data_IF_813647026627
#
_entry.id   IF_813647026627
#
_cell.length_a   1.000
_cell.length_b   1.000
_cell.length_c   1.000
_cell.angle_alpha   90.00
_cell.angle_beta   90.00
_cell.angle_gamma   90.00
#
_symmetry.space_group_name_H-M   'P 1'
#
loop_
_entity.id
_entity.type
_entity.pdbx_description
1 polymer ?
#
# COMPACT_ATOMS: atom_id res chain seq x y z
N UNK A 1 -12.36 -15.03 -25.04
CA UNK A 1 -11.62 -15.50 -23.44
C UNK A 1 -10.64 -13.88 -23.17
N UNK A 2 -10.27 -12.96 -24.21
CA UNK A 2 -9.63 -12.00 -24.48
C UNK A 2 -10.53 -10.91 -23.63
N UNK A 3 -11.20 -10.90 -24.09
CA UNK A 3 -12.47 -9.46 -23.73
C UNK A 3 -12.88 -9.48 -21.79
N UNK A 4 -12.88 -10.89 -21.15
CA UNK A 4 -12.94 -11.18 -20.01
C UNK A 4 -11.36 -11.06 -18.95
N UNK A 5 -10.58 -11.27 -19.90
CA UNK A 5 -9.15 -11.12 -19.51
C UNK A 5 -9.06 -9.28 -19.11
N UNK A 6 -9.26 -9.12 -19.98
CA UNK A 6 -8.85 -7.44 -20.20
C UNK A 6 -9.76 -6.47 -18.90
N UNK A 7 -11.35 -7.25 -18.69
CA UNK A 7 -12.29 -6.78 -17.71
C UNK A 7 -11.58 -7.15 -16.53
N UNK A 8 -11.05 -8.29 -16.04
CA UNK A 8 -10.13 -8.47 -15.27
C UNK A 8 -8.98 -7.63 -14.22
N UNK A 9 -8.41 -7.14 -15.48
CA UNK A 9 -7.26 -6.73 -15.48
C UNK A 9 -7.61 -4.75 -14.73
N UNK A 10 -8.65 -4.45 -15.92
CA UNK A 10 -9.26 -3.43 -15.57
C UNK A 10 -9.38 -3.17 -14.26
N UNK A 11 -10.79 -4.06 -13.58
CA UNK A 11 -11.23 -4.00 -12.39
C UNK A 11 -10.22 -4.15 -10.89
N UNK A 12 -9.00 -5.04 -11.79
CA UNK A 12 -7.80 -5.12 -10.78
C UNK A 12 -6.99 -3.83 -10.79
N UNK A 13 -6.54 -3.17 -11.61
CA UNK A 13 -6.24 -1.74 -11.56
C UNK A 13 -7.27 -0.57 -10.68
N UNK A 14 -8.33 -0.40 -11.01
CA UNK A 14 -9.23 0.14 -10.25
C UNK A 14 -8.73 -0.05 -8.70
N UNK A 15 -8.98 -1.17 -8.44
CA UNK A 15 -8.85 -1.61 -6.52
C UNK A 15 -7.27 -1.46 -6.61
N UNK A 16 -6.26 -1.53 -7.39
CA UNK A 16 -4.63 -1.69 -6.92
C UNK A 16 -4.83 -0.38 -6.61
N UNK A 17 -5.32 0.94 -7.65
CA UNK A 17 -5.17 2.30 -7.45
C UNK A 17 -5.46 2.47 -5.82
N UNK A 18 -6.97 1.97 -5.54
CA UNK A 18 -6.88 2.34 -3.95
C UNK A 18 -6.36 1.53 -2.76
N UNK A 19 -5.94 0.63 -3.34
CA UNK A 19 -4.80 -0.13 -2.27
C UNK A 19 -3.93 0.37 -2.04
N UNK A 20 -3.38 1.70 -3.28
CA UNK A 20 -2.00 2.01 -3.30
C UNK A 20 -2.22 2.95 -1.78
N UNK A 21 -3.28 3.60 -1.54
CA UNK A 21 -2.96 4.27 -0.77
C UNK A 21 -2.63 3.48 0.77
N UNK A 22 -3.26 2.45 0.83
CA UNK A 22 -2.83 2.03 1.89
C UNK A 22 -1.77 1.14 2.04
N UNK A 23 -0.91 0.83 0.91
CA UNK A 23 0.34 0.66 0.90
C UNK A 23 1.28 2.04 1.17
N UNK A 24 0.87 3.13 0.51
CA UNK A 24 1.84 4.12 0.95
C UNK A 24 1.32 4.60 2.86
N UNK A 25 0.27 4.01 3.52
CA UNK A 25 0.44 4.17 4.84
C UNK A 25 1.39 3.10 5.02
N UNK A 26 1.39 1.87 4.95
CA UNK A 26 2.21 0.75 5.19
C UNK A 26 3.60 0.96 5.18
N UNK A 27 3.92 1.68 3.72
CA UNK A 27 5.39 2.34 3.92
C UNK A 27 5.88 2.88 5.18
N UNK A 28 5.20 4.15 5.11
CA UNK A 28 5.31 4.85 6.22
C UNK A 28 5.76 4.06 7.45
N UNK A 29 4.87 3.22 8.00
CA UNK A 29 5.11 2.72 9.46
C UNK A 29 6.35 1.76 9.38
N UNK A 30 6.18 1.17 7.84
CA UNK A 30 7.67 -0.43 7.78
C UNK A 30 8.65 0.72 7.38
N UNK A 31 8.82 1.36 6.52
CA UNK A 31 9.83 1.44 5.45
C UNK A 31 10.37 3.26 6.05
N UNK A 32 9.85 4.21 6.69
CA UNK A 32 10.05 5.07 7.41
C UNK A 32 9.99 4.99 8.96
N UNK A 33 9.37 4.68 9.96
CA UNK A 33 9.14 4.46 10.80
C UNK A 33 10.32 3.28 11.33
N UNK A 34 10.44 2.12 10.48
CA UNK A 34 11.38 0.98 10.97
C UNK A 34 9.82 0.22 11.99
N UNK A 35 8.87 0.41 11.88
CA UNK A 35 7.93 -0.26 13.30
C UNK A 35 6.89 -1.18 12.47
N UNK A 36 7.14 -2.30 13.21
CA UNK A 36 6.12 -3.24 12.33
C UNK A 36 4.58 -3.43 12.25
N UNK A 37 3.77 -2.44 12.37
CA UNK A 37 2.51 -2.14 12.76
C UNK A 37 1.60 -3.00 12.33
N UNK A 38 1.00 -4.21 12.88
CA UNK A 38 -0.02 -5.02 12.78
C UNK A 38 -1.24 -4.18 12.93
N UNK A 39 -1.75 -3.14 13.09
CA UNK A 39 -2.88 -2.37 13.93
C UNK A 39 -3.27 -2.07 12.14
N UNK A 40 -2.49 -1.97 11.03
CA UNK A 40 -2.79 -1.78 9.32
C UNK A 40 -4.15 -2.70 9.58
N UNK A 41 -4.38 -3.83 9.81
CA UNK A 41 -5.43 -5.00 9.19
C UNK A 41 -6.55 -4.21 10.23
N UNK A 42 -6.50 -3.99 11.31
CA UNK A 42 -7.72 -3.49 12.17
C UNK A 42 -8.07 -2.07 11.53
N UNK A 43 -7.16 -1.51 11.49
CA UNK A 43 -7.26 0.21 10.85
C UNK A 43 -7.97 0.02 9.60
N UNK A 44 -7.95 -0.71 9.05
CA UNK A 44 -8.61 -1.04 7.47
C UNK A 44 -10.11 -1.06 7.73
N UNK A 45 -10.25 -2.17 8.65
CA UNK A 45 -11.83 -2.28 8.69
C UNK A 45 -12.36 -1.21 9.37
N UNK A 46 -11.49 -0.55 10.52
CA UNK A 46 -12.06 0.51 11.22
C UNK A 46 -12.57 1.69 10.37
N UNK A 47 -12.06 2.14 9.20
CA UNK A 47 -12.38 2.55 8.49
C UNK A 47 -13.24 2.27 7.06
N UNK A 48 -13.61 1.28 6.66
CA UNK A 48 -14.76 0.91 6.36
C UNK A 48 -15.73 0.99 7.13
N UNK A 49 -16.18 0.76 8.70
CA UNK A 49 -16.93 0.11 9.19
C UNK A 49 -17.38 1.33 9.67
N UNK A 50 -16.80 2.32 9.84
CA UNK A 50 -17.05 3.88 10.28
C UNK A 50 -17.89 4.46 8.98
N UNK A 51 -16.98 4.47 7.82
CA UNK A 51 -17.78 4.73 6.43
C UNK A 51 -18.98 4.41 6.33
N UNK A 52 -19.06 3.07 6.39
CA UNK A 52 -20.52 2.31 6.15
C UNK A 52 -21.40 2.55 7.19
N UNK A 53 -21.63 2.78 8.36
CA UNK A 53 -22.25 2.78 9.64
C UNK A 53 -22.65 4.34 9.52
N UNK A 54 -21.69 4.86 9.21
CA UNK A 54 -22.36 6.72 9.06
C UNK A 54 -22.89 6.78 7.52
N UNK A 55 -22.66 6.12 6.31
CA UNK A 55 -23.35 6.23 5.28
C UNK A 55 -24.74 5.69 5.16
N UNK A 56 -25.03 3.97 5.62
CA UNK A 56 -26.58 3.61 6.01
C UNK A 56 -27.40 4.48 7.29
N UNK A 57 -26.68 4.88 7.83
CA UNK A 57 -27.42 6.16 8.85
C UNK A 57 -27.49 7.41 7.81
N UNK A 58 -27.57 7.85 7.32
CA UNK A 58 -27.79 9.10 6.01
C UNK A 58 -27.03 10.29 5.74
N UNK A 59 -25.74 10.22 6.99
CA UNK A 59 -24.60 11.01 6.54
C UNK A 59 -24.07 10.93 5.52
N UNK A 60 -23.47 12.47 5.11
CA UNK A 60 -22.64 12.52 3.95
C UNK A 60 -21.80 11.38 3.44
N UNK A 61 -21.39 11.10 2.40
CA UNK A 61 -20.26 10.00 2.15
C UNK A 61 -19.13 10.73 2.43
N UNK A 62 -18.71 11.78 2.20
CA UNK A 62 -17.61 12.82 2.29
C UNK A 62 -17.09 12.52 3.77
N UNK A 63 -18.24 13.18 4.43
CA UNK A 63 -17.92 13.32 6.24
C UNK A 63 -17.87 11.94 6.70
N UNK A 64 -18.60 10.82 5.75
CA UNK A 64 -18.19 9.61 6.60
C UNK A 64 -16.43 9.00 6.09
N UNK A 65 -16.38 9.52 5.00
CA UNK A 65 -14.52 9.23 5.00
C UNK A 65 -13.67 10.28 5.74
N UNK A 66 -14.70 11.34 5.91
CA UNK A 66 -12.98 12.13 6.83
C UNK A 66 -13.66 11.54 8.28
N UNK A 67 -14.04 10.98 8.64
CA UNK A 67 -14.82 10.53 10.21
C UNK A 67 -13.71 9.03 10.24
N UNK A 68 -13.79 8.45 8.85
CA UNK A 68 -12.86 7.21 8.87
C UNK A 68 -11.59 7.29 8.85
N UNK A 69 -11.10 8.17 8.13
CA UNK A 69 -9.88 9.06 8.18
C UNK A 69 -9.10 9.01 9.86
N UNK A 70 -10.08 9.80 10.36
CA UNK A 70 -9.76 10.54 12.09
C UNK A 70 -9.94 9.07 12.97
N UNK A 71 -10.59 8.62 12.84
CA UNK A 71 -10.60 7.26 13.57
C UNK A 71 -9.42 6.15 13.34
N UNK A 72 -8.94 6.13 12.26
CA UNK A 72 -7.91 5.40 11.63
C UNK A 72 -6.53 6.82 12.05
N UNK A 73 -6.52 7.41 12.42
CA UNK A 73 -5.39 8.13 13.19
C UNK A 73 -5.38 8.50 14.59
N UNK A 74 -6.61 8.57 14.71
CA UNK A 74 -6.51 8.20 16.69
C UNK A 74 -6.49 6.69 16.92
N UNK A 75 -6.53 5.53 16.20
CA UNK A 75 -6.16 4.30 16.22
C UNK A 75 -4.75 3.95 16.14
N UNK A 76 -3.91 4.51 15.38
CA UNK A 76 -2.47 4.88 15.09
C UNK A 76 -1.94 5.47 16.22
N UNK A 77 -2.50 6.36 16.68
CA UNK A 77 -2.22 6.84 17.95
C UNK A 77 -2.00 6.37 18.85
N UNK A 78 -3.09 5.91 19.15
CA UNK A 78 -3.11 4.56 20.23
C UNK A 78 -1.92 3.31 20.26
N UNK A 79 -1.55 2.95 19.45
CA UNK A 79 -0.52 1.77 18.76
C UNK A 79 0.64 2.47 19.57
N UNK A 80 1.13 3.75 19.01
CA UNK A 80 2.44 4.55 19.10
C UNK A 80 2.56 4.59 20.39
N UNK A 81 1.31 5.31 21.54
CA UNK A 81 1.20 5.41 22.70
C UNK A 81 1.27 3.94 23.83
N UNK A 82 0.83 3.12 23.17
CA UNK A 82 1.01 1.76 23.66
C UNK A 82 2.32 1.10 23.75
N UNK A 83 3.39 1.70 22.64
CA UNK A 83 4.86 1.42 22.34
C UNK A 83 5.35 2.37 23.27
N UNK A 84 5.37 3.63 23.37
CA UNK A 84 6.16 4.57 23.38
C UNK A 84 6.01 4.85 24.99
N UNK A 85 4.82 4.69 25.47
CA UNK A 85 4.47 5.29 26.81
C UNK A 85 3.94 4.19 28.11
N UNK A 86 3.61 3.03 27.27
CA UNK A 86 3.67 1.66 27.33
C UNK A 86 4.65 0.58 27.59
N UNK A 87 5.66 1.18 26.89
CA UNK A 87 7.02 0.46 26.82
C UNK A 87 6.66 -0.89 26.35
N UNK A 88 5.35 -1.01 25.14
CA UNK A 88 5.29 -2.66 24.83
C UNK A 88 6.11 -2.40 23.54
N UNK A 89 6.26 -3.87 23.26
CA UNK A 89 7.41 -4.12 22.14
C UNK A 89 6.27 -3.88 20.55
N UNK A 90 6.89 -3.06 19.91
CA UNK A 90 6.21 -2.66 18.66
C UNK A 90 5.23 -3.57 18.12
N UNK A 91 5.70 -4.72 18.00
CA UNK A 91 4.95 -5.95 17.35
C UNK A 91 3.69 -6.35 18.35
N UNK A 92 3.73 -6.10 19.49
CA UNK A 92 2.87 -6.87 20.44
C UNK A 92 1.98 -6.00 20.74
N UNK A 93 2.13 -4.65 20.60
CA UNK A 93 1.16 -3.19 20.92
C UNK A 93 0.13 -3.23 19.24
N UNK A 94 0.93 -3.46 18.15
CA UNK A 94 0.00 -3.74 17.00
C UNK A 94 -0.81 -4.92 17.04
N UNK A 95 -0.84 -5.99 17.59
CA UNK A 95 -1.48 -6.43 17.80
C UNK A 95 -2.67 -6.93 18.88
N UNK A 96 -2.24 -6.35 19.87
CA UNK A 96 -3.20 -5.82 20.75
C UNK A 96 -4.31 -4.57 20.24
N UNK A 97 -3.09 -3.73 19.40
CA UNK A 97 -4.48 -2.70 18.87
C UNK A 97 -5.64 -3.12 18.13
N UNK A 98 -5.08 -4.82 17.14
CA UNK A 98 -5.28 -5.13 16.17
C UNK A 98 -7.14 -5.83 16.65
N UNK A 99 -6.79 -6.78 18.07
CA UNK A 99 -7.80 -7.61 18.17
C UNK A 99 -8.53 -6.74 18.93
N UNK A 100 -8.05 -5.36 19.67
CA UNK A 100 -8.96 -4.46 20.25
C UNK A 100 -10.11 -3.64 19.19
N UNK A 101 -9.35 -3.06 17.95
CA UNK A 101 -10.15 -2.94 16.83
C UNK A 101 -11.31 -4.02 16.46
N UNK A 102 -11.09 -5.21 16.23
CA UNK A 102 -12.09 -6.31 16.19
C UNK A 102 -13.28 -6.48 17.01
N UNK A 103 -13.47 -5.94 17.88
CA UNK A 103 -14.36 -5.96 18.84
C UNK A 103 -15.17 -4.48 18.45
N UNK A 104 -14.28 -3.15 18.60
CA UNK A 104 -14.92 -1.91 18.72
C UNK A 104 -15.34 -2.30 16.82
N UNK A 105 -14.99 -2.77 15.68
CA UNK A 105 -15.54 -2.17 14.69
C UNK A 105 -16.95 -3.12 14.75
N UNK A 106 -17.28 -4.41 15.14
CA UNK A 106 -18.17 -5.08 15.15
C UNK A 106 -19.00 -4.27 16.22
N UNK A 107 -18.93 -3.66 16.95
CA UNK A 107 -19.71 -2.40 17.56
C UNK A 107 -20.41 -1.55 16.44
N UNK A 108 -19.25 -0.79 16.26
CA UNK A 108 -19.42 0.14 14.80
C UNK A 108 -20.69 -0.05 14.32
N UNK A 109 -19.87 -1.49 13.21
CA UNK A 109 -20.96 -1.81 12.60
C UNK A 109 -22.96 -2.02 13.06
N UNK A 110 -22.56 -2.50 14.38
CA UNK A 110 -23.97 -2.89 15.39
C UNK A 110 -24.96 -1.53 15.16
N UNK A 111 -24.16 -0.04 15.19
CA UNK A 111 -25.04 1.09 15.29
C UNK A 111 -25.85 1.44 14.48
N UNK A 112 -25.53 0.54 12.90
CA UNK A 112 -26.35 -0.06 11.91
C UNK A 112 -28.00 -0.37 12.13
N UNK A 113 -27.76 -0.67 13.22
CA UNK A 113 -29.29 -1.78 13.61
C UNK A 113 -29.98 -1.18 14.22
N UNK A 114 -31.36 -1.21 14.08
CA UNK A 114 -32.21 -1.47 15.76
C UNK A 114 -31.97 -2.16 16.66
N UNK A 115 -31.03 -3.25 16.61
CA UNK A 115 -31.25 -3.72 17.91
C UNK A 115 -29.67 -3.54 18.50
N UNK A 116 -28.86 -3.03 17.98
CA UNK A 116 -27.94 -2.32 18.13
C UNK A 116 -26.50 -3.79 18.67
N UNK A 117 -26.69 -4.99 18.50
CA UNK A 117 -25.79 -6.02 18.10
C UNK A 117 -24.86 -5.92 17.40
N UNK A 118 -23.49 -6.02 17.90
CA UNK A 118 -22.67 -6.15 16.96
C UNK A 118 -22.67 -7.31 15.78
N UNK A 119 -22.62 -6.44 14.25
CA UNK A 119 -22.64 -6.96 13.54
C UNK A 119 -21.50 -7.07 12.80
N UNK A 120 -21.12 -8.34 11.77
CA UNK A 120 -20.09 -8.65 11.40
C UNK A 120 -20.05 -7.90 9.86
N UNK A 121 -20.66 -7.77 9.00
CA UNK A 121 -21.17 -7.39 7.62
C UNK A 121 -22.04 -5.94 7.93
N UNK A 122 -21.78 -5.02 6.70
CA UNK A 122 -22.92 -3.59 6.53
C UNK A 122 -22.91 -3.54 4.59
N UNK A 123 -23.94 -3.87 4.48
CA UNK A 123 -24.53 -4.15 2.83
C UNK A 123 -25.25 -2.19 2.55
N UNK A 124 -24.12 -1.75 1.65
CA UNK A 124 -24.35 -0.55 1.49
C UNK A 124 -24.92 -0.54 -0.15
N UNK A 125 -25.74 -1.46 -0.80
CA UNK A 125 -26.18 -1.61 -2.36
C UNK A 125 -27.03 -0.70 -2.08
N UNK A 126 -28.14 -0.02 -1.53
CA UNK A 126 -28.96 1.04 -1.51
C UNK A 126 -28.93 2.80 -1.27
N UNK A 127 -27.22 3.01 -0.57
CA UNK A 127 -26.90 3.75 -0.30
C UNK A 127 -26.10 4.62 -1.50
N UNK A 128 -26.30 5.68 -1.44
CA UNK A 128 -25.26 6.57 -2.28
C UNK A 128 -23.75 7.29 -1.78
N UNK A 129 -22.99 6.58 -2.52
CA UNK A 129 -21.44 6.44 -2.01
C UNK A 129 -20.81 7.67 -2.81
N UNK A 130 -19.65 7.89 -2.30
CA UNK A 130 -18.74 8.61 -2.92
C UNK A 130 -18.87 8.32 -4.68
N UNK A 131 -18.49 7.15 -4.86
CA UNK A 131 -18.55 6.31 -6.19
C UNK A 131 -19.60 6.44 -7.05
N UNK A 132 -20.80 6.28 -6.31
CA UNK A 132 -22.13 6.81 -7.05
C UNK A 132 -22.23 7.90 -7.53
N UNK A 133 -22.13 9.18 -6.42
CA UNK A 133 -21.87 10.30 -6.82
C UNK A 133 -21.30 11.09 -7.86
N UNK A 134 -20.45 10.19 -7.94
CA UNK A 134 -19.26 10.85 -9.17
C UNK A 134 -19.64 10.35 -10.67
N UNK A 135 -19.59 9.03 -9.83
CA UNK A 135 -20.19 8.39 -11.73
C UNK A 135 -21.57 9.04 -12.56
N UNK A 136 -22.40 9.57 -11.70
CA UNK A 136 -23.70 10.24 -11.87
C UNK A 136 -23.14 11.76 -12.40
N UNK A 137 -22.12 12.70 -12.15
CA UNK A 137 -21.68 13.67 -12.43
C UNK A 137 -20.53 13.42 -13.69
N UNK A 138 -20.20 12.01 -13.81
CA UNK A 138 -19.15 11.83 -14.50
C UNK A 138 -19.97 11.72 -16.24
N UNK A 139 -21.01 10.78 -16.00
CA UNK A 139 -22.00 10.48 -17.29
C UNK A 139 -22.48 11.51 -17.35
N UNK A 140 -23.25 12.99 -16.36
CA UNK A 140 -23.37 13.88 -17.40
C UNK A 140 -22.43 15.14 -18.26
N UNK A 141 -21.06 14.57 -17.98
CA UNK A 141 -19.97 14.89 -19.12
C UNK A 141 -20.28 14.41 -20.58
N UNK A 142 -20.64 13.28 -20.71
CA UNK A 142 -20.57 11.75 -21.67
C UNK A 142 -19.52 12.02 -21.82
N UNK A 143 -17.85 11.88 -21.27
CA UNK A 143 -16.72 11.46 -21.71
C UNK A 143 -16.61 10.08 -21.83
N UNK A 144 -17.41 9.15 -21.08
CA UNK A 144 -17.27 7.92 -21.13
C UNK A 144 -17.51 7.61 -22.78
N UNK A 145 -18.80 8.13 -23.69
CA UNK A 145 -19.06 7.71 -24.95
C UNK A 145 -17.94 8.37 -25.60
N UNK A 146 -17.31 9.33 -25.86
CA UNK A 146 -16.13 9.70 -26.42
C UNK A 146 -14.76 8.59 -26.67
N UNK A 147 -14.54 8.30 -25.01
CA UNK A 147 -13.72 7.62 -25.16
C UNK A 147 -13.77 6.41 -25.11
N UNK A 148 -14.65 6.00 -25.35
CA UNK A 148 -15.38 4.36 -25.82
C UNK A 148 -15.46 4.54 -27.27
N UNK A 149 -15.91 5.53 -27.80
CA UNK A 149 -15.39 5.61 -29.13
C UNK A 149 -14.11 5.73 -29.78
N UNK A 150 -13.47 6.44 -29.19
CA UNK A 150 -11.67 6.60 -29.63
C UNK A 150 -11.49 5.03 -29.55
N UNK A 151 -11.74 4.32 -28.49
CA UNK A 151 -11.18 2.75 -28.26
C UNK A 151 -12.02 1.91 -28.98
N UNK A 152 -13.22 1.85 -29.16
CA UNK A 152 -13.36 0.83 -30.14
C UNK A 152 -12.96 1.06 -31.62
N UNK A 153 -12.23 1.87 -31.97
CA UNK A 153 -11.79 2.02 -33.54
C UNK A 153 -9.98 1.59 -33.09
N UNK A 154 -9.76 1.31 -32.17
CA UNK A 154 -8.40 0.43 -31.67
C UNK A 154 -8.79 -1.40 -31.72
N UNK A 155 -10.30 -1.40 -32.08
CA UNK A 155 -10.48 -3.12 -32.27
C UNK A 155 -10.55 -3.85 -31.05
N UNK A 156 -10.52 -3.08 -29.70
CA UNK A 156 -11.10 -3.46 -28.06
C UNK A 156 -12.53 -3.65 -28.26
N UNK A 157 -13.07 -4.80 -28.24
CA UNK A 157 -14.64 -5.44 -28.12
C UNK A 157 -14.98 -5.06 -26.66
N UNK A 158 -13.95 -4.93 -25.41
CA UNK A 158 -14.41 -4.81 -24.32
C UNK A 158 -14.49 -3.02 -23.66
N UNK A 159 -14.84 -2.90 -23.37
CA UNK A 159 -14.96 -1.36 -23.15
C UNK A 159 -15.61 -1.01 -21.25
N UNK A 160 -15.03 -0.42 -20.38
CA UNK A 160 -15.76 -0.78 -19.30
C UNK A 160 -16.96 0.08 -19.02
N UNK A 161 -18.36 -0.05 -18.48
CA UNK A 161 -18.90 0.86 -18.22
C UNK A 161 -18.79 2.72 -17.86
N UNK A 162 -17.79 2.18 -17.17
CA UNK A 162 -17.32 3.88 -16.68
C UNK A 162 -15.76 3.66 -16.24
N UNK A 163 -14.81 5.20 -17.17
CA UNK A 163 -13.87 5.53 -16.88
C UNK A 163 -13.77 6.51 -15.50
N UNK A 164 -14.78 6.70 -14.97
CA UNK A 164 -15.18 8.01 -13.98
C UNK A 164 -14.12 7.50 -12.52
N UNK A 165 -14.54 6.04 -12.19
CA UNK A 165 -14.15 5.49 -11.31
C UNK A 165 -12.54 6.08 -11.05
N UNK A 166 -12.31 5.32 -12.03
CA UNK A 166 -10.38 5.07 -12.20
C UNK A 166 -9.77 6.57 -12.12
N UNK A 167 -10.80 7.47 -12.78
CA UNK A 167 -10.15 8.53 -13.26
C UNK A 167 -10.15 9.45 -11.55
N UNK A 168 -11.09 9.28 -11.09
CA UNK A 168 -11.39 10.13 -9.20
C UNK A 168 -10.28 9.19 -8.77
N UNK A 169 -10.07 8.13 -8.34
CA UNK A 169 -9.04 7.18 -7.69
C UNK A 169 -7.45 7.50 -7.77
N UNK A 170 -7.19 7.61 -9.10
CA UNK A 170 -6.25 8.56 -9.64
C UNK A 170 -5.46 9.88 -9.09
N UNK A 171 -6.67 10.66 -9.18
CA UNK A 171 -6.77 12.17 -8.61
C UNK A 171 -6.37 11.89 -7.27
N UNK A 172 -7.57 10.84 -6.71
CA UNK A 172 -7.24 10.89 -5.21
C UNK A 172 -5.58 10.18 -4.45
N UNK A 173 -5.36 8.92 -5.22
CA UNK A 173 -4.22 8.94 -5.05
C UNK A 173 -2.85 9.63 -4.81
N UNK A 174 -3.29 10.69 -6.11
CA UNK A 174 -1.66 11.43 -6.41
C UNK A 174 -1.88 12.59 -5.50
N UNK A 175 -3.25 13.29 -5.02
CA UNK A 175 -3.35 14.06 -4.05
C UNK A 175 -2.83 13.75 -2.48
N UNK A 176 -3.16 12.37 -2.12
CA UNK A 176 -2.25 11.45 -1.04
C UNK A 176 -0.92 11.37 -1.50
N UNK A 177 -0.52 11.24 -2.30
CA UNK A 177 0.89 10.58 -2.66
C UNK A 177 2.08 12.40 -2.39
N UNK A 178 0.59 13.44 -2.99
CA UNK A 178 1.75 14.51 -2.99
C UNK A 178 1.73 15.26 -1.66
N UNK A 179 0.72 15.00 -0.51
CA UNK A 179 0.60 15.23 0.55
C UNK A 179 1.73 14.62 1.68
N UNK A 180 2.03 13.23 1.47
CA UNK A 180 2.84 12.41 1.85
C UNK A 180 4.25 12.96 1.56
N UNK A 181 4.51 13.24 0.12
CA UNK A 181 5.86 13.55 -0.38
C UNK A 181 6.08 14.51 0.54
N UNK A 182 5.31 15.91 0.29
CA UNK A 182 5.52 17.35 0.83
C UNK A 182 6.24 16.72 2.36
N UNK A 183 5.05 15.91 2.89
CA UNK A 183 4.91 15.82 4.69
C UNK A 183 6.22 15.51 4.76
N UNK A 184 6.89 14.32 4.23
CA UNK A 184 8.20 13.24 4.09
C UNK A 184 9.77 14.53 3.90
N UNK A 185 9.07 15.57 3.23
CA UNK A 185 9.96 16.45 3.30
C UNK A 185 10.47 17.24 4.46
N UNK A 186 9.12 18.11 5.10
CA UNK A 186 9.11 18.90 6.05
C UNK A 186 10.31 18.55 7.23
N UNK A 187 10.44 19.48 8.37
CA UNK A 187 11.37 19.38 8.96
C UNK A 187 10.67 18.06 9.80
N UNK A 188 9.61 17.61 10.49
CA UNK A 188 9.13 16.81 11.04
C UNK A 188 8.75 15.73 10.87
N UNK A 189 8.86 15.33 8.98
CA UNK A 189 9.07 14.23 8.32
C UNK A 189 10.47 13.98 8.30
N UNK A 190 11.34 14.49 8.07
CA UNK A 190 12.67 14.37 7.96
C UNK A 190 13.60 13.96 9.75
N UNK A 191 12.97 14.44 10.54
CA UNK A 191 13.13 13.92 11.75
C UNK A 191 12.74 12.60 12.31
N UNK A 192 10.95 12.63 11.32
CA UNK A 192 10.45 10.92 11.38
C UNK A 192 11.56 9.95 11.04
N UNK A 193 11.89 10.10 9.46
CA UNK A 193 12.42 9.27 9.01
C UNK A 193 13.92 9.08 9.47
N UNK A 194 14.61 9.77 10.01
CA UNK A 194 15.75 10.13 10.81
C UNK A 194 16.34 8.97 12.49
N UNK A 195 14.45 9.04 12.72
CA UNK A 195 14.16 8.55 13.67
C UNK A 195 13.74 6.81 13.24
N UNK A 196 12.87 6.30 12.73
CA UNK A 196 13.18 5.07 12.30
C UNK A 196 15.09 4.50 11.67
N UNK A 197 15.60 5.49 11.35
CA UNK A 197 17.05 5.06 10.56
C UNK A 197 18.04 4.85 12.18
N UNK A 198 17.70 5.92 13.21
CA UNK A 198 18.42 5.60 14.40
C UNK A 198 17.72 6.36 15.19
N UNK A 199 17.13 5.65 16.35
CA UNK A 199 16.15 6.39 17.08
C UNK A 199 17.44 6.98 18.49
N UNK A 200 18.16 6.33 18.79
CA UNK A 200 19.27 6.64 20.07
C UNK A 200 19.95 8.52 19.52
N UNK A 201 20.14 8.43 18.07
CA UNK A 201 20.62 9.35 17.85
C UNK A 201 19.95 10.78 17.71
N UNK A 202 18.51 10.52 17.27
CA UNK A 202 17.56 11.36 17.49
C UNK A 202 17.47 12.22 18.60
N UNK A 203 17.27 10.97 19.49
CA UNK A 203 17.54 11.27 20.71
C UNK A 203 18.14 12.39 21.45
N UNK A 204 19.81 12.13 21.46
CA UNK A 204 20.96 13.19 21.79
C UNK A 204 20.61 14.23 21.10
N UNK A 205 19.78 14.42 20.16
CA UNK A 205 19.80 15.79 19.25
C UNK A 205 18.34 16.34 19.88
N UNK A 206 17.96 16.09 21.35
CA UNK A 206 16.63 16.52 22.24
C UNK A 206 15.44 16.63 21.18
N UNK A 207 15.14 15.65 20.25
CA UNK A 207 14.12 15.38 19.92
C UNK A 207 13.24 14.36 20.24
N UNK A 208 11.65 14.71 20.62
CA UNK A 208 10.97 13.74 20.65
C UNK A 208 10.53 12.61 19.89
N UNK A 209 11.33 11.52 20.33
CA UNK A 209 11.05 10.84 19.12
C UNK A 209 9.78 9.88 19.32
N UNK A 210 9.43 9.93 20.81
CA UNK A 210 7.67 9.04 21.50
C UNK A 210 6.92 10.15 20.31
N UNK A 211 6.56 10.97 20.62
CA UNK A 211 5.26 11.94 19.88
C UNK A 211 5.84 11.48 18.18
N UNK A 212 7.09 11.43 17.38
CA UNK A 212 7.04 11.55 16.09
C UNK A 212 6.94 9.96 15.81
N UNK A 213 6.80 9.06 16.64
CA UNK A 213 6.82 7.70 16.66
C UNK A 213 4.65 7.77 16.44
N UNK A 214 4.11 7.94 17.58
CA UNK A 214 2.60 8.66 17.57
C UNK A 214 2.52 9.28 16.39
N UNK A 215 2.81 10.14 16.39
CA UNK A 215 2.34 10.84 14.56
C UNK A 215 2.63 10.45 13.65
N UNK A 216 3.71 9.48 13.76
CA UNK A 216 4.02 8.87 12.29
C UNK A 216 2.97 7.62 11.67
N UNK A 217 2.86 6.57 13.35
CA UNK A 217 1.72 5.53 13.21
C UNK A 217 0.17 6.06 13.02
N UNK A 218 -0.32 7.77 13.02
CA UNK A 218 -1.33 8.06 13.18
C UNK A 218 -1.39 8.22 11.87
N UNK A 219 -0.66 8.72 11.15
CA UNK A 219 -0.76 9.39 9.79
C UNK A 219 -0.90 8.24 8.83
N UNK A 220 0.18 7.07 9.00
CA UNK A 220 0.04 5.57 8.51
C UNK A 220 -1.57 5.14 8.45
N UNK A 221 -2.07 5.20 9.97
CA UNK A 221 -3.06 4.35 9.90
C UNK A 221 -4.43 5.23 9.85
N UNK A 222 -3.80 6.33 9.90
CA UNK A 222 -4.86 7.47 8.65
C UNK A 222 -5.14 7.28 7.28
N UNK A 223 -4.12 6.92 6.45
CA UNK A 223 -3.88 6.10 5.14
C UNK A 223 -4.60 5.31 4.88
N UNK A 224 -4.65 3.97 5.72
CA UNK A 224 -5.32 2.40 5.43
C UNK A 224 -6.29 2.69 5.73
N UNK A 225 -7.20 3.26 7.21
CA UNK A 225 -8.85 3.69 6.87
C UNK A 225 -9.02 4.40 5.94
N UNK A 226 -8.52 5.26 5.04
CA UNK A 226 -8.72 6.10 3.81
C UNK A 226 -9.04 5.13 3.32
N UNK A 227 -8.27 3.98 2.50
CA UNK A 227 -8.00 3.17 2.04
C UNK A 227 -9.57 2.16 2.16
N UNK A 228 -9.53 1.64 3.29
CA UNK A 228 -10.76 1.01 3.83
C UNK A 228 -12.14 1.53 3.80
N UNK A 229 -12.43 2.87 4.01
CA UNK A 229 -13.62 3.48 3.68
C UNK A 229 -13.90 3.47 2.21
N UNK A 230 -12.59 3.29 0.92
CA UNK A 230 -12.86 3.92 -0.12
C UNK A 230 -13.42 2.61 -0.68
N UNK A 231 -12.85 1.54 -0.59
CA UNK A 231 -12.91 0.17 -0.67
C UNK A 231 -14.52 -0.48 -0.14
N UNK A 232 -15.05 0.21 0.81
CA UNK A 232 -16.07 -0.23 1.06
C UNK A 232 -17.45 0.32 0.50
N UNK A 233 -17.24 1.49 -0.02
CA UNK A 233 -17.93 2.21 -0.66
C UNK A 233 -17.91 1.73 -2.02
N UNK A 234 -16.42 1.11 -3.18
CA UNK A 234 -16.33 0.33 -4.70
C UNK A 234 -16.90 -0.60 -4.54
N UNK A 235 -17.00 -1.61 -2.94
CA UNK A 235 -17.26 -3.28 -2.90
C UNK A 235 -18.72 -3.04 -2.27
N UNK A 236 -19.24 -1.38 -2.17
CA UNK A 236 -21.17 -1.84 -1.55
C UNK A 236 -21.03 -2.84 -0.53
N UNK A 237 -20.04 -2.39 -0.14
CA UNK A 237 -20.30 -3.50 1.70
C UNK A 237 -19.03 -3.27 1.94
N UNK A 238 -19.38 -3.67 3.80
CA UNK A 238 -18.28 -3.83 4.82
C UNK A 238 -18.35 -4.76 5.38
N UNK A 239 -17.35 -5.38 5.86
CA UNK A 239 -17.22 -6.76 6.18
C UNK A 239 -16.00 -7.13 7.41
N UNK A 240 -16.02 -7.28 8.31
CA UNK A 240 -15.15 -7.38 9.77
C UNK A 240 -13.85 -7.97 9.29
N UNK A 241 -13.72 -9.45 8.20
CA UNK A 241 -12.78 -9.80 8.13
C UNK A 241 -11.67 -9.12 6.63
N UNK A 242 -12.50 -8.57 6.09
CA UNK A 242 -11.73 -7.69 4.88
C UNK A 242 -10.58 -7.03 5.44
N UNK A 243 -10.09 -6.88 6.57
CA UNK A 243 -8.60 -6.13 7.15
C UNK A 243 -7.77 -7.64 7.10
N UNK A 244 -8.16 -8.86 7.18
CA UNK A 244 -7.28 -9.97 7.41
C UNK A 244 -6.24 -10.24 6.37
N UNK A 245 -5.06 -9.61 6.81
CA UNK A 245 -3.98 -10.28 5.85
C UNK A 245 -3.82 -8.87 4.77
N UNK A 246 -3.98 -7.55 4.65
CA UNK A 246 -3.98 -6.26 4.53
C UNK A 246 -2.65 -5.48 4.46
N UNK A 247 -1.55 -5.86 5.55
CA UNK A 247 -0.32 -5.55 5.98
C UNK A 247 0.66 -6.48 5.05
N UNK A 248 0.04 -7.74 4.59
CA UNK A 248 0.87 -8.50 3.74
C UNK A 248 0.72 -7.89 2.55
N UNK A 249 -0.76 -7.60 2.13
CA UNK A 249 -1.00 -7.16 0.66
C UNK A 249 -0.08 -5.70 0.29
N UNK A 250 0.10 -4.69 1.68
CA UNK A 250 0.66 -3.43 1.77
C UNK A 250 2.71 -3.76 1.83
N UNK A 251 2.97 -4.46 2.04
CA UNK A 251 4.32 -5.00 2.27
C UNK A 251 5.13 -5.45 0.91
N UNK A 252 4.31 -6.44 0.60
CA UNK A 252 4.07 -7.27 -0.34
C UNK A 252 4.48 -5.96 -2.03
N UNK A 253 3.35 -4.78 -1.82
CA UNK A 253 3.01 -3.97 -3.00
C UNK A 253 4.38 -2.73 -2.38
N UNK A 254 5.09 -2.75 -1.75
CA UNK A 254 6.03 -1.76 -1.35
C UNK A 254 7.23 -2.61 -1.32
N UNK A 255 8.00 -3.84 -1.61
CA UNK A 255 8.72 -4.88 -2.08
C UNK A 255 8.52 -4.72 -3.08
N UNK A 256 7.70 -5.43 -4.06
CA UNK A 256 7.31 -5.12 -5.47
C UNK A 256 7.92 -3.86 -6.20
N UNK A 257 7.51 -2.97 -5.54
CA UNK A 257 7.77 -1.28 -6.22
C UNK A 257 9.13 -0.73 -6.15
N UNK A 258 9.89 -1.24 -4.98
CA UNK A 258 11.20 -1.13 -4.64
C UNK A 258 11.98 -1.71 -5.67
N UNK A 259 11.63 -3.14 -5.53
CA UNK A 259 12.37 -4.02 -6.65
C UNK A 259 12.68 -3.47 -7.91
N UNK A 260 11.33 -3.18 -8.61
CA UNK A 260 11.38 -2.86 -10.05
C UNK A 260 12.10 -1.31 -10.21
N UNK A 261 11.67 -0.40 -9.39
CA UNK A 261 11.96 0.60 -9.76
C UNK A 261 13.42 1.60 -8.75
N UNK A 262 13.44 0.72 -7.91
CA UNK A 262 14.72 1.17 -6.98
C UNK A 262 14.13 2.63 -5.60
N UNK A 263 14.78 2.84 -4.57
CA UNK A 263 14.53 3.71 -3.53
C UNK A 263 15.47 4.66 -3.71
N UNK A 264 15.94 5.27 -4.72
CA UNK A 264 16.80 6.57 -5.04
C UNK A 264 16.46 8.18 -4.20
N UNK A 265 14.93 7.98 -4.50
CA UNK A 265 14.39 9.47 -3.55
C UNK A 265 12.89 9.22 -3.30
N UNK A 266 12.58 10.09 -2.38
CA UNK A 266 10.90 9.39 -1.76
C UNK A 266 10.01 10.00 -2.86
N UNK A 267 10.02 10.89 -3.39
CA UNK A 267 8.94 10.38 -4.84
C UNK A 267 8.93 9.64 -5.78
N UNK A 268 10.43 8.91 -5.74
CA UNK A 268 10.35 8.03 -6.43
C UNK A 268 10.04 6.07 -5.99
N UNK A 269 10.47 6.55 -4.63
CA UNK A 269 9.79 5.35 -3.66
C UNK A 269 8.42 5.09 -3.80
N UNK A 270 7.68 6.44 -3.34
CA UNK A 270 6.30 6.64 -3.41
C UNK A 270 5.04 5.99 -4.69
N UNK A 271 6.08 6.83 -5.98
CA UNK A 271 5.39 6.35 -6.71
C UNK A 271 6.04 4.77 -6.82
N UNK A 272 6.98 4.35 -6.75
CA UNK A 272 7.21 2.79 -6.89
C UNK A 272 6.18 1.72 -6.01
N UNK A 273 5.77 2.13 -5.07
CA UNK A 273 5.03 1.65 -3.96
C UNK A 273 3.55 1.68 -4.38
N UNK A 274 2.82 2.89 -5.15
CA UNK A 274 1.21 2.90 -6.01
C UNK A 274 1.65 1.98 -7.54
N UNK A 275 2.50 1.93 -8.38
CA UNK A 275 3.23 1.12 -9.19
C UNK A 275 3.14 -0.42 -8.80
N UNK A 276 3.69 -0.82 -7.73
CA UNK A 276 3.75 -2.11 -6.94
C UNK A 276 2.25 -2.39 -6.94
N UNK A 277 1.76 -1.70 -5.94
CA UNK A 277 0.33 -1.82 -5.63
C UNK A 277 -0.45 -2.32 -6.56
N UNK A 278 -0.88 -1.92 -8.09
CA UNK A 278 -1.24 -2.10 -9.04
C UNK A 278 -0.99 -3.69 -9.56
N UNK A 279 0.39 -3.57 -9.74
CA UNK A 279 1.35 -5.02 -10.10
C UNK A 279 0.63 -6.01 -9.68
N UNK A 280 0.73 -6.04 -8.14
CA UNK A 280 0.13 -6.84 -7.28
C UNK A 280 -1.13 -7.52 -7.85
N UNK A 281 -2.19 -6.18 -7.55
CA UNK A 281 -3.53 -6.81 -7.78
C UNK A 281 -3.15 -7.28 -9.26
N UNK A 282 -3.39 -6.68 -10.03
CA UNK A 282 -3.28 -7.44 -11.34
C UNK A 282 -2.95 -9.05 -11.65
N UNK A 283 -1.64 -9.39 -10.62
CA UNK A 283 -1.09 -10.59 -10.57
C UNK A 283 -2.39 -11.31 -9.78
N UNK A 284 -2.80 -10.90 -8.89
CA UNK A 284 -3.79 -11.13 -7.87
C UNK A 284 -5.04 -11.66 -8.78
N UNK A 285 -5.76 -10.62 -9.60
CA UNK A 285 -6.86 -10.69 -10.47
C UNK A 285 -6.73 -12.15 -11.85
N UNK A 286 -5.28 -12.04 -12.14
CA UNK A 286 -5.15 -13.29 -12.93
C UNK A 286 -4.92 -14.42 -12.42
N UNK A 287 -4.29 -14.56 -11.80
CA UNK A 287 -4.28 -15.71 -10.58
C UNK A 287 -5.96 -16.26 -10.38
N UNK A 288 -6.90 -15.66 -10.00
CA UNK A 288 -8.08 -15.93 -9.88
C UNK A 288 -8.75 -16.56 -10.43
N UNK A 289 -8.26 -16.44 -12.17
CA UNK A 289 -8.64 -16.71 -13.52
C UNK A 289 -8.44 -18.08 -13.65
N UNK A 290 -7.60 -18.97 -13.11
CA UNK A 290 -7.12 -20.10 -13.23
C UNK A 290 -7.93 -21.18 -12.99
N UNK A 291 -8.86 -21.75 -13.51
CA UNK A 291 -10.36 -22.35 -13.24
C UNK A 291 -9.92 -23.75 -12.15
N UNK A 292 -8.82 -23.60 -11.85
CA UNK A 292 -8.03 -24.69 -10.79
C UNK A 292 -8.12 -24.35 -9.09
N UNK A 293 -8.20 -22.70 -9.07
CA UNK A 293 -8.56 -22.03 -8.18
C UNK A 293 -9.50 -21.91 -7.84
N UNK A 294 -10.35 -22.09 -6.64
CA UNK A 294 -11.56 -21.31 -6.21
C UNK A 294 -11.05 -20.42 -4.97
N UNK A 295 -11.81 -19.52 -4.65
CA UNK A 295 -12.39 -18.30 -4.16
C UNK A 295 -11.65 -18.19 -2.74
N UNK A 296 -11.55 -19.91 -2.03
CA UNK A 296 -11.32 -20.51 -0.40
C UNK A 296 -9.95 -20.23 -0.79
N UNK A 297 -8.89 -20.40 -1.78
CA UNK A 297 -7.71 -20.04 -1.87
C UNK A 297 -7.11 -19.03 -1.97
N UNK A 298 -7.99 -18.26 -2.09
CA UNK A 298 -7.08 -16.60 -2.28
C UNK A 298 -6.17 -16.02 -1.01
N UNK A 299 -6.59 -16.63 0.29
CA UNK A 299 -5.32 -16.48 1.30
C UNK A 299 -4.14 -17.21 0.67
N UNK A 300 -4.06 -18.34 0.12
CA UNK A 300 -2.96 -19.17 0.08
C UNK A 300 -2.17 -18.61 -1.42
N UNK A 301 -2.42 -18.49 -2.72
CA UNK A 301 -2.06 -17.88 -3.47
C UNK A 301 -1.56 -15.97 -3.17
N UNK A 302 -2.27 -15.84 -2.21
CA UNK A 302 -1.55 -14.33 -1.68
C UNK A 302 -0.02 -14.69 -1.40
N UNK A 303 -0.34 -15.71 -0.27
CA UNK A 303 0.99 -15.97 0.33
C UNK A 303 2.53 -16.23 -0.25
N UNK A 304 1.86 -17.19 -1.66
CA UNK A 304 2.75 -17.56 -2.47
C UNK A 304 3.51 -16.33 -3.27
N UNK A 305 2.17 -15.49 -3.76
CA UNK A 305 3.06 -14.62 -4.36
C UNK A 305 3.47 -13.62 -3.43
N UNK A 306 3.65 -13.35 -2.69
CA UNK A 306 4.06 -12.38 -1.19
C UNK A 306 5.80 -13.66 -1.02
N UNK A 307 5.35 -14.39 -1.36
CA UNK A 307 7.01 -15.21 -0.72
C UNK A 307 7.48 -15.08 -1.88
N UNK A 308 6.98 -14.95 -3.35
CA UNK A 308 7.63 -15.30 -4.77
C UNK A 308 8.13 -13.71 -4.48
N UNK A 309 7.49 -12.76 -4.21
CA UNK A 309 8.13 -11.39 -4.11
C UNK A 309 9.26 -11.18 -3.29
N UNK A 310 9.29 -11.60 -2.11
CA UNK A 310 10.34 -11.41 -1.01
C UNK A 310 11.21 -12.71 -1.75
N UNK A 311 11.29 -13.32 -2.35
CA UNK A 311 12.86 -14.21 -2.79
C UNK A 311 13.13 -14.26 -3.57
N UNK A 312 12.38 -13.73 -4.91
CA UNK A 312 13.09 -13.16 -6.51
C UNK A 312 13.95 -12.53 -6.30
N UNK A 313 14.10 -11.18 -5.67
CA UNK A 313 14.77 -10.05 -5.60
C UNK A 313 16.18 -10.04 -5.31
N UNK A 314 16.23 -11.35 -3.93
CA UNK A 314 16.94 -11.64 -2.81
C UNK A 314 18.00 -12.55 -4.07
N UNK A 315 17.39 -13.21 -4.15
CA UNK A 315 18.04 -14.16 -5.17
C UNK A 315 18.77 -13.21 -6.45
N UNK A 316 17.80 -13.01 -7.43
CA UNK A 316 18.10 -11.86 -8.11
C UNK A 316 19.96 -10.92 -8.05
N UNK A 317 19.55 -10.54 -6.46
CA UNK A 317 20.35 -9.74 -6.29
C UNK A 317 22.12 -10.36 -6.05
N UNK A 318 21.61 -11.34 -4.77
CA UNK A 318 23.04 -12.65 -4.80
C UNK A 318 23.14 -13.14 -6.24
N UNK A 319 22.65 -13.10 -7.12
CA UNK A 319 23.42 -13.52 -8.59
C UNK A 319 24.01 -12.53 -8.83
N UNK A 320 23.66 -11.28 -9.34
CA UNK A 320 24.31 -10.01 -9.69
C UNK A 320 25.59 -9.59 -8.53
N UNK A 321 25.60 -9.71 -7.77
CA UNK A 321 26.81 -9.76 -6.33
C UNK A 321 27.69 -10.72 -6.95
N UNK A 322 27.40 -12.43 -6.93
CA UNK A 322 28.49 -13.12 -7.67
C UNK A 322 29.18 -13.07 -8.91
N UNK A 323 27.99 -12.49 -9.99
CA UNK A 323 28.84 -12.05 -11.49
C UNK A 323 29.56 -10.89 -11.03
N UNK A 324 29.31 -10.06 -10.45
CA UNK A 324 30.07 -8.43 -10.07
C UNK A 324 31.51 -9.06 -9.38
N UNK A 325 31.28 -9.91 -8.21
CA UNK A 325 32.86 -10.43 -7.82
C UNK A 325 33.58 -11.30 -8.63
N UNK A 326 32.66 -12.24 -9.86
CA UNK A 326 33.99 -12.94 -10.91
C UNK A 326 34.29 -12.16 -11.82
N UNK A 327 33.77 -10.87 -12.23
CA UNK A 327 33.80 -9.88 -13.02
C UNK A 327 35.80 -9.11 -12.60
N UNK A 328 35.23 -8.81 -11.08
CA UNK A 328 36.31 -8.14 -10.60
C UNK A 328 37.36 -9.17 -10.52
N UNK A 329 37.19 -10.12 -10.37
CA UNK A 329 38.43 -11.13 -9.92
C UNK A 329 38.94 -10.95 -11.09
N UNK A 330 38.46 -11.08 -12.36
CA UNK A 330 38.95 -11.10 -13.79
C UNK A 330 39.57 -10.54 -14.57
N UNK A 331 38.73 -9.29 -13.66
CA UNK A 331 39.70 -8.13 -14.47
C UNK A 331 41.41 -7.64 -13.12
N UNK A 332 41.38 -7.97 -11.90
CA UNK A 332 42.53 -7.53 -12.07
C UNK A 332 43.53 -9.28 -12.37
N UNK A 333 42.97 -10.29 -12.41
CA UNK A 333 44.02 -11.18 -13.45
C UNK A 333 44.37 -10.65 -14.52
N UNK A 334 43.93 -10.59 -15.70
CA UNK A 334 44.17 -9.17 -16.56
C UNK A 334 45.01 -8.51 -16.32
N UNK A 335 44.70 -7.69 -15.26
CA UNK A 335 45.80 -6.38 -14.94
C UNK A 335 47.11 -6.87 -14.36
N UNK A 336 47.13 -7.85 -13.28
CA UNK A 336 48.32 -8.64 -13.09
C UNK A 336 49.21 -9.31 -13.66
N UNK A 337 48.44 -10.20 -15.15
CA UNK A 337 48.98 -10.35 -16.11
C UNK A 337 49.92 -9.33 -17.30
N UNK A 338 49.00 -8.31 -17.84
CA UNK A 338 49.57 -7.35 -17.99
C UNK A 338 51.13 -6.15 -17.88
N UNK A 339 51.26 -6.57 -16.40
CA UNK A 339 52.16 -5.79 -15.73
C UNK A 339 53.54 -6.56 -15.60
N UNK A 340 53.40 -8.03 -15.25
CA UNK A 340 54.36 -8.94 -15.77
C UNK A 340 54.86 -9.00 -16.99
N UNK A 341 54.09 -8.95 -17.91
CA UNK A 341 54.59 -8.76 -19.47
C UNK A 341 55.27 -7.46 -20.02
N UNK A 342 55.10 -6.39 -19.47
CA UNK A 342 55.57 -5.01 -19.46
C UNK A 342 56.87 -5.06 -18.22
N UNK A 343 56.79 -5.95 -17.53
CA UNK A 343 58.63 -5.34 -16.44
C UNK A 343 59.64 -6.83 -17.69
N UNK A 344 59.30 -7.26 -18.45
CA UNK A 344 60.23 -8.43 -18.90
C UNK A 344 60.79 -7.93 -20.21
N UNK A 345 60.24 -6.18 -20.93
CA UNK A 345 60.51 -5.93 -22.23
C UNK A 345 61.82 -5.05 -21.52
N UNK A 346 61.74 -4.27 -20.76
CA UNK A 346 62.62 -3.50 -20.20
C UNK A 346 64.14 -4.10 -20.85
N UNK A 347 65.24 -3.31 -21.65
CA UNK A 347 65.81 -3.71 -21.85
C UNK A 347 67.40 -3.10 -20.72
N UNK A 348 68.36 -4.03 -20.34
CA UNK A 348 68.80 -3.75 -19.81
C UNK A 348 69.99 -2.42 -19.93
N UNK A 349 69.62 -1.58 -18.76
CA UNK A 349 70.71 0.00 -18.87
C UNK A 349 72.23 -0.55 -19.10
N UNK A 350 72.80 -0.42 -20.19
CA UNK A 350 74.07 -0.11 -20.23
C UNK A 350 74.65 0.91 -19.98
N UNK A 351 75.64 0.70 -18.69
CA UNK A 351 76.17 1.90 -17.82
C UNK A 351 77.29 2.44 -18.77
#
# INVERSE_FOLDING_TARGET
>A
MLTQIFGSIFGSVEQGIIYAIMALGVYLSFRVLDFPDLTVDGSFVTGSSVAATMIVLGYNPFLATIAAVGAGFIAGCITGILHTKGKINPLLSGILMMIALYSINLRIMGMSSETSVGRPNIPLLNSETIMTKFTQFWQQLGIDQWLNQLLSNTGLQYLPKTWGIVVLMIIVTFIIKWILDRFLQTEVGLALRATGDNQRMIRSFSANTDSLIILGLGISNAFVALSGALIAQYGKFSDVNLGIGMIIIGLASVIIGEAIFGTKTVFRTTLAVIIGTIIYRVILGLALRIKILDTGDMKLITAIIVTLALVIPKILERQREKRRKARRFSERFTHTAGKKEGDQIAPPRTD
#
